data_IF_808743743810
#
_entry.id   IF_808743743810
#
_cell.length_a   1.000
_cell.length_b   1.000
_cell.length_c   1.000
_cell.angle_alpha   90.00
_cell.angle_beta   90.00
_cell.angle_gamma   90.00
#
_symmetry.space_group_name_H-M   'P 1'
#
loop_
_entity.id
_entity.type
_entity.pdbx_description
1 polymer ?
#
# COMPACT_ATOMS: atom_id res chain seq x y z
N UNK A 1 9.59 -0.16 -33.70
CA UNK A 1 8.12 -0.90 -32.95
C UNK A 1 8.64 -0.47 -31.31
N UNK A 2 8.37 0.59 -31.64
CA UNK A 2 8.14 1.83 -30.65
C UNK A 2 7.17 2.70 -30.35
N UNK A 3 5.70 1.65 -29.65
CA UNK A 3 4.63 2.88 -28.97
C UNK A 3 4.53 3.82 -28.58
N UNK A 4 4.70 5.09 -29.08
CA UNK A 4 4.93 6.51 -28.74
C UNK A 4 3.23 6.79 -28.25
N UNK A 5 3.00 6.19 -26.72
CA UNK A 5 1.47 6.63 -26.55
C UNK A 5 1.70 8.22 -26.01
N UNK A 6 2.18 9.07 -26.90
CA UNK A 6 1.63 10.82 -27.00
C UNK A 6 0.37 10.70 -26.09
N UNK A 7 0.00 10.59 -24.60
CA UNK A 7 -0.97 11.20 -24.34
C UNK A 7 -1.33 12.46 -24.30
N UNK A 8 -1.42 13.48 -25.67
CA UNK A 8 -1.71 14.69 -25.45
C UNK A 8 -3.06 15.21 -24.52
N UNK A 9 -3.12 15.61 -23.55
CA UNK A 9 -4.40 16.46 -23.11
C UNK A 9 -4.35 17.63 -22.53
N UNK A 10 -5.02 18.61 -22.48
CA UNK A 10 -4.47 19.68 -22.01
C UNK A 10 -4.57 19.90 -20.71
N UNK A 11 -3.61 21.35 -20.48
CA UNK A 11 -2.86 21.58 -19.01
C UNK A 11 -4.65 22.16 -18.18
N UNK A 12 -5.24 21.19 -17.28
CA UNK A 12 -6.02 21.23 -16.27
C UNK A 12 -6.07 19.55 -15.73
N UNK A 13 -5.57 19.63 -14.34
CA UNK A 13 -5.78 18.36 -13.81
C UNK A 13 -6.03 17.31 -14.05
N UNK A 14 -4.49 16.41 -13.83
CA UNK A 14 -4.90 14.66 -14.30
C UNK A 14 -5.40 13.72 -14.30
N UNK A 15 -5.25 13.58 -15.87
CA UNK A 15 -6.23 12.47 -16.73
C UNK A 15 -5.79 11.22 -15.81
N UNK A 16 -5.89 10.14 -16.16
CA UNK A 16 -5.85 8.31 -16.15
C UNK A 16 -4.96 8.16 -15.44
N UNK A 17 -3.55 8.90 -16.22
CA UNK A 17 -2.58 8.94 -15.47
C UNK A 17 -2.14 9.32 -14.10
N UNK A 18 -2.69 10.58 -13.71
CA UNK A 18 -2.28 11.51 -12.78
C UNK A 18 -3.13 10.41 -11.50
N UNK A 19 -4.63 10.45 -12.04
CA UNK A 19 -5.35 9.84 -10.93
C UNK A 19 -4.72 8.37 -10.23
N UNK A 20 -4.14 7.29 -11.65
CA UNK A 20 -3.20 6.10 -10.73
C UNK A 20 -1.91 6.82 -10.09
N UNK A 21 -1.40 7.57 -10.38
CA UNK A 21 -0.25 7.61 -9.74
C UNK A 21 -0.23 8.52 -8.70
N UNK A 22 -1.78 9.46 -7.97
CA UNK A 22 -2.41 9.90 -7.09
C UNK A 22 -2.53 8.23 -5.92
N UNK A 23 -3.74 7.54 -6.36
CA UNK A 23 -3.63 6.10 -5.82
C UNK A 23 -2.40 5.83 -5.64
N UNK A 24 -1.12 5.71 -5.99
CA UNK A 24 -0.18 4.97 -6.11
C UNK A 24 0.89 5.92 -4.81
N UNK A 25 0.44 6.81 -4.76
CA UNK A 25 0.98 7.76 -3.50
C UNK A 25 0.32 7.48 -2.61
N UNK A 26 -1.16 7.85 -2.64
CA UNK A 26 -2.00 6.77 -1.75
C UNK A 26 -1.92 5.67 -0.82
N UNK A 27 -1.10 4.89 -1.57
CA UNK A 27 -1.16 3.47 -1.42
C UNK A 27 0.47 3.52 -0.36
N UNK A 28 0.80 4.40 -0.93
CA UNK A 28 2.51 4.42 -0.19
C UNK A 28 2.20 4.87 1.26
N UNK A 29 1.51 5.96 1.16
CA UNK A 29 1.47 6.70 2.42
C UNK A 29 0.65 5.46 3.99
N UNK A 30 -0.94 4.78 2.82
CA UNK A 30 -1.17 3.92 3.62
C UNK A 30 -0.20 2.81 4.05
N UNK A 31 0.51 1.91 3.26
CA UNK A 31 1.62 1.46 3.48
C UNK A 31 2.20 1.48 4.75
N UNK A 32 3.03 3.31 4.84
CA UNK A 32 4.17 3.10 5.76
C UNK A 32 2.80 3.40 6.90
N UNK A 33 1.91 4.04 6.96
CA UNK A 33 1.25 3.75 8.26
C UNK A 33 0.33 2.44 9.45
N UNK A 34 0.12 1.78 8.07
CA UNK A 34 0.21 0.31 8.55
C UNK A 34 1.52 0.24 9.19
N UNK A 35 2.77 -0.06 8.60
CA UNK A 35 4.12 -0.45 9.13
C UNK A 35 3.80 -0.17 10.67
N UNK A 36 3.94 0.64 10.76
CA UNK A 36 3.86 1.45 12.18
C UNK A 36 2.83 0.89 12.66
N UNK A 37 1.47 1.03 12.29
CA UNK A 37 0.47 -0.05 13.32
C UNK A 37 1.15 -1.42 13.36
N UNK A 38 1.22 -1.70 12.64
CA UNK A 38 1.90 -3.90 12.90
C UNK A 38 2.86 -3.28 13.78
N UNK A 39 3.72 -2.68 13.85
CA UNK A 39 5.20 -2.64 15.15
C UNK A 39 4.42 -2.14 16.34
N UNK A 40 3.39 -1.29 16.60
CA UNK A 40 3.01 -0.55 17.55
C UNK A 40 2.12 -2.28 18.05
N UNK A 41 1.42 -2.89 17.11
CA UNK A 41 0.22 -3.97 17.85
C UNK A 41 1.54 -5.33 18.14
N UNK A 42 2.44 -5.36 17.66
CA UNK A 42 3.06 -6.14 17.86
C UNK A 42 4.06 -6.01 19.28
N UNK A 43 4.43 -4.98 19.27
CA UNK A 43 4.92 -4.50 20.79
C UNK A 43 4.44 -4.37 21.67
N UNK A 44 2.92 -4.51 21.61
CA UNK A 44 1.72 -4.42 22.46
C UNK A 44 0.95 -6.32 22.81
N UNK A 45 2.08 -7.04 22.04
CA UNK A 45 1.74 -8.18 22.03
C UNK A 45 0.97 -9.16 21.37
N UNK A 46 0.05 -8.32 20.70
CA UNK A 46 -0.97 -8.74 19.87
C UNK A 46 -0.11 -9.79 18.48
N UNK A 47 -0.63 -11.01 18.19
CA UNK A 47 -0.41 -12.17 17.62
C UNK A 47 -0.75 -11.53 16.15
N UNK A 48 0.46 -12.34 15.16
CA UNK A 48 0.11 -11.98 13.62
C UNK A 48 -1.42 -12.28 12.96
N UNK A 49 -2.22 -13.26 13.79
CA UNK A 49 -3.54 -13.69 13.31
C UNK A 49 -4.40 -12.24 13.89
N UNK A 50 -3.95 -12.17 15.14
CA UNK A 50 -5.00 -10.63 15.25
C UNK A 50 -4.98 -9.43 14.58
N UNK A 51 -3.88 -8.95 14.49
CA UNK A 51 -3.17 -8.39 13.89
C UNK A 51 -4.01 -8.41 11.81
N UNK A 52 -3.68 -9.60 11.30
CA UNK A 52 -4.49 -9.65 10.35
C UNK A 52 -5.85 -9.63 10.31
N UNK A 53 -6.77 -10.00 11.29
CA UNK A 53 -8.29 -9.97 11.19
C UNK A 53 -8.22 -8.62 10.89
N UNK A 54 -7.67 -7.79 12.09
CA UNK A 54 -8.08 -6.41 12.57
C UNK A 54 -7.85 -5.55 11.08
N UNK A 55 -6.76 -5.94 10.37
CA UNK A 55 -6.41 -5.20 8.90
C UNK A 55 -7.43 -5.94 7.36
N UNK A 56 -8.56 -6.49 7.79
CA UNK A 56 -8.87 -7.30 7.10
C UNK A 56 -8.52 -8.56 5.91
N UNK A 57 -6.88 -8.61 6.50
CA UNK A 57 -6.14 -9.73 5.50
C UNK A 57 -5.83 -10.62 6.05
N UNK A 58 -5.37 -12.00 5.51
CA UNK A 58 -5.38 -13.57 6.07
C UNK A 58 -4.00 -13.09 6.84
N UNK A 59 -3.63 -14.00 8.04
CA UNK A 59 -2.23 -14.03 8.71
C UNK A 59 -1.37 -14.37 7.24
N UNK A 60 -1.49 -15.55 6.52
CA UNK A 60 -0.55 -15.57 5.03
C UNK A 60 -0.36 -14.33 4.51
N UNK A 61 -0.84 -13.35 4.25
CA UNK A 61 -1.00 -12.39 3.88
C UNK A 61 0.53 -11.21 4.30
N UNK A 62 -0.39 -11.22 5.94
CA UNK A 62 0.53 -10.47 7.03
C UNK A 62 2.20 -10.81 7.13
N UNK A 63 2.46 -12.28 6.99
CA UNK A 63 3.67 -13.03 7.45
C UNK A 63 4.26 -12.70 6.21
N UNK A 64 3.76 -13.30 4.87
CA UNK A 64 4.46 -12.69 3.66
C UNK A 64 4.81 -10.85 3.18
N UNK A 65 4.22 -10.22 4.04
CA UNK A 65 4.36 -8.83 3.67
C UNK A 65 5.34 -8.50 4.87
N UNK A 66 5.78 -8.92 6.21
CA UNK A 66 6.40 -8.78 6.80
C UNK A 66 7.30 -9.43 7.53
N UNK A 67 7.75 -10.36 7.40
CA UNK A 67 8.61 -11.50 7.31
C UNK A 67 10.01 -10.84 6.95
N UNK A 68 10.16 -9.88 6.72
CA UNK A 68 11.58 -9.78 6.59
C UNK A 68 11.82 -8.09 7.93
N UNK A 69 10.27 -7.82 8.52
CA UNK A 69 10.66 -6.87 9.53
C UNK A 69 11.37 -7.55 10.47
N UNK A 70 11.66 -8.25 10.74
CA UNK A 70 12.52 -8.68 11.93
C UNK A 70 13.53 -8.31 12.12
#
# INVERSE_FOLDING_TARGET
MLTDVKTSTGADDGGVVGELAAVAEAKSVLSRREEVAVRRARNLGLSWAEIGTLLGVTRQTIHRKYRNVG
#
